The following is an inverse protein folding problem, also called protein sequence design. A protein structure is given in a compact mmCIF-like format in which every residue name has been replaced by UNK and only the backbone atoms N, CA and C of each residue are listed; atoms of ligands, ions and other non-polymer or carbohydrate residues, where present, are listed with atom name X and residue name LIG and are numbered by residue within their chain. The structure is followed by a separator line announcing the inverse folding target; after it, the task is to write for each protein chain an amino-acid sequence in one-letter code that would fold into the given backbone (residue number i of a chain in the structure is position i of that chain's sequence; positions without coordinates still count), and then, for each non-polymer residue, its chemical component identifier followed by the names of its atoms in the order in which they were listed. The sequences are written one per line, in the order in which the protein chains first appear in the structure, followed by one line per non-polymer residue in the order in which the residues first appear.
data_IF_094728791811
#
_entry.id   IF_094728791811
#
_cell.length_a   1.000
_cell.length_b   1.000
_cell.length_c   1.000
_cell.angle_alpha   90.00
_cell.angle_beta   90.00
_cell.angle_gamma   90.00
#
_symmetry.space_group_name_H-M   'P 1'
#
loop_
_entity.id
_entity.type
_entity.pdbx_description
1 polymer ?
#
# COMPACT_ATOMS: atom_id res chain seq x y z
N UNK A 1 0.76 -12.46 28.78
CA UNK A 1 2.45 -12.43 26.70
C UNK A 1 1.83 -11.68 25.83
N UNK A 2 0.45 -11.67 25.45
CA UNK A 2 0.37 -10.42 23.93
C UNK A 2 0.56 -8.79 24.92
N UNK A 3 -0.19 -8.73 25.79
CA UNK A 3 0.43 -6.94 26.16
C UNK A 3 1.67 -6.95 26.59
N UNK A 4 2.67 -7.29 26.78
CA UNK A 4 4.22 -7.55 27.55
C UNK A 4 4.75 -7.64 26.04
N UNK A 5 4.55 -8.46 24.95
CA UNK A 5 4.84 -8.58 23.44
C UNK A 5 4.62 -7.22 22.97
N UNK A 6 3.18 -6.48 23.34
CA UNK A 6 3.06 -5.17 22.44
C UNK A 6 3.46 -4.17 23.37
N UNK A 7 3.98 -3.86 24.79
CA UNK A 7 4.09 -2.88 24.62
C UNK A 7 6.11 -2.63 24.32
N UNK A 8 6.54 -4.10 24.67
CA UNK A 8 7.72 -4.40 24.31
C UNK A 8 8.41 -3.88 22.72
N UNK A 9 7.18 -4.30 21.68
CA UNK A 9 7.35 -4.16 20.22
C UNK A 9 7.58 -2.49 20.21
N UNK A 10 6.37 -1.76 20.90
CA UNK A 10 5.85 -0.53 20.92
C UNK A 10 7.03 0.65 21.21
N UNK A 11 8.21 0.01 22.62
CA UNK A 11 8.96 0.80 23.18
C UNK A 11 10.21 0.45 22.13
N UNK A 12 10.93 -0.81 21.51
CA UNK A 12 12.20 -1.02 20.65
C UNK A 12 11.28 -0.90 19.52
N UNK A 13 10.15 -0.33 18.95
CA UNK A 13 9.88 -0.05 17.40
C UNK A 13 10.32 1.59 17.75
N UNK A 14 10.22 2.33 18.87
CA UNK A 14 10.55 3.66 18.94
C UNK A 14 12.03 4.25 19.42
N UNK A 15 12.51 2.99 19.73
CA UNK A 15 13.96 2.97 20.28
C UNK A 15 14.68 2.94 18.83
N UNK A 16 14.43 1.94 18.48
CA UNK A 16 15.16 1.56 16.66
C UNK A 16 14.98 2.61 15.81
N UNK A 17 13.82 3.01 16.01
CA UNK A 17 13.76 4.42 14.78
C UNK A 17 14.36 6.02 15.39
N UNK A 18 14.68 5.94 16.44
CA UNK A 18 15.04 6.98 17.10
C UNK A 18 16.68 7.67 16.28
N UNK A 19 17.10 8.74 16.62
CA UNK A 19 18.06 9.15 15.94
C UNK A 19 19.31 8.54 17.00
N UNK A 20 19.15 8.25 18.26
CA UNK A 20 20.01 7.84 19.16
C UNK A 20 19.66 6.28 18.62
N UNK A 21 19.06 5.65 18.40
CA UNK A 21 19.78 4.23 17.83
C UNK A 21 20.64 4.19 16.92
N UNK A 22 20.46 5.17 15.94
CA UNK A 22 21.30 5.19 14.86
C UNK A 22 23.03 5.37 15.32
N UNK A 23 22.83 6.54 16.33
CA UNK A 23 24.27 6.72 16.94
C UNK A 23 24.58 5.55 17.62
N UNK A 24 24.00 5.08 18.68
CA UNK A 24 24.26 3.54 19.73
C UNK A 24 24.90 2.60 18.24
N UNK A 25 24.49 1.90 17.34
CA UNK A 25 24.95 1.43 15.83
C UNK A 25 26.33 1.85 15.67
N UNK A 26 26.39 2.71 15.37
CA UNK A 26 27.60 3.72 15.02
C UNK A 26 28.88 3.77 15.79
N UNK A 27 28.65 4.23 17.27
CA UNK A 27 29.95 3.84 18.15
C UNK A 27 29.38 2.38 18.45
N UNK A 28 28.98 1.18 18.30
CA UNK A 28 29.31 -0.34 18.43
C UNK A 28 30.14 -0.45 17.37
N UNK A 29 29.97 -0.10 15.64
CA UNK A 29 30.50 -0.15 14.71
C UNK A 29 32.47 0.12 15.57
N UNK A 30 32.31 1.51 15.83
CA UNK A 30 33.55 2.03 15.72
C UNK A 30 34.31 1.86 16.84
N UNK A 31 33.88 1.18 18.30
CA UNK A 31 34.39 0.23 18.89
C UNK A 31 35.11 -1.45 18.49
N UNK A 32 34.23 -1.56 17.50
CA UNK A 32 34.47 -3.34 16.86
C UNK A 32 35.55 -2.64 16.21
N UNK A 33 36.19 -1.54 15.16
CA UNK A 33 36.99 -1.24 14.43
C UNK A 33 38.50 -1.29 15.34
N UNK A 34 38.07 -0.21 16.21
CA UNK A 34 39.37 -0.25 17.17
C UNK A 34 39.63 -1.30 17.98
N UNK A 35 38.85 -2.57 17.98
CA UNK A 35 39.42 -3.17 18.82
C UNK A 35 39.94 -4.91 17.87
N UNK A 36 39.77 -4.42 16.40
CA UNK A 36 40.14 -5.57 15.34
C UNK A 36 41.28 -5.61 15.56
N UNK A 37 42.28 -4.89 15.47
CA UNK A 37 44.10 -4.86 15.71
C UNK A 37 44.19 -5.36 16.87
N UNK A 38 43.52 -5.60 17.71
CA UNK A 38 43.77 -6.37 19.27
C UNK A 38 43.51 -7.79 18.85
N UNK A 39 42.62 -8.19 18.29
CA UNK A 39 42.71 -9.40 17.46
C UNK A 39 42.87 -10.24 16.34
N UNK A 40 43.97 -8.95 15.51
CA UNK A 40 44.32 -9.33 14.16
C UNK A 40 43.49 -9.56 13.21
N UNK A 41 42.43 -8.89 13.48
CA UNK A 41 41.35 -9.42 12.68
C UNK A 41 40.81 -10.82 12.26
N UNK A 42 41.04 -11.37 13.50
CA UNK A 42 40.86 -13.47 13.58
C UNK A 42 39.61 -13.39 12.70
N UNK A 43 39.41 -14.67 12.11
CA UNK A 43 37.96 -14.94 11.80
C UNK A 43 36.82 -15.20 13.06
N UNK A 44 37.07 -15.22 13.99
CA UNK A 44 36.22 -15.26 15.00
C UNK A 44 35.88 -13.65 15.65
N UNK A 45 37.24 -13.10 15.24
CA UNK A 45 36.20 -11.45 15.27
C UNK A 45 35.42 -10.88 14.65
N UNK A 46 35.36 -11.45 13.19
CA UNK A 46 34.60 -11.14 11.83
C UNK A 46 33.42 -11.58 12.26
N UNK A 47 33.17 -12.91 12.61
CA UNK A 47 32.15 -14.19 12.46
C UNK A 47 31.67 -13.48 13.74
N UNK A 48 31.98 -12.69 15.40
CA UNK A 48 30.76 -12.23 15.93
C UNK A 48 30.05 -11.15 15.21
N UNK A 49 30.68 -9.88 14.79
CA UNK A 49 29.60 -9.07 13.80
C UNK A 49 28.60 -9.29 12.81
N UNK A 50 29.92 -10.63 11.92
CA UNK A 50 28.26 -10.78 10.95
C UNK A 50 27.32 -11.77 11.22
N UNK A 51 27.68 -12.63 12.49
CA UNK A 51 26.19 -13.88 13.01
C UNK A 51 25.62 -12.34 13.39
N UNK A 52 26.06 -11.39 14.66
CA UNK A 52 25.19 -10.41 15.03
C UNK A 52 24.21 -9.67 14.34
N UNK A 53 25.08 -9.06 13.39
CA UNK A 53 24.45 -8.37 12.85
C UNK A 53 23.08 -9.35 11.77
N UNK A 54 23.38 -10.16 11.27
CA UNK A 54 22.26 -10.91 10.78
C UNK A 54 21.41 -11.26 11.36
N UNK A 55 21.43 -11.44 12.83
CA UNK A 55 20.14 -11.78 13.92
C UNK A 55 19.57 -10.62 14.27
N UNK A 56 20.02 -9.65 14.00
CA UNK A 56 19.57 -8.21 14.12
C UNK A 56 18.80 -7.85 13.08
N UNK A 57 18.94 -8.08 12.21
CA UNK A 57 18.81 -7.92 10.76
C UNK A 57 17.29 -8.49 10.18
N UNK A 58 17.54 -10.05 10.46
CA UNK A 58 16.48 -10.57 10.39
C UNK A 58 15.56 -10.33 11.39
N UNK A 59 15.53 -10.19 12.49
CA UNK A 59 14.47 -9.76 13.70
C UNK A 59 13.77 -8.22 12.97
N UNK A 60 15.08 -7.06 12.78
CA UNK A 60 14.20 -6.01 12.11
C UNK A 60 13.49 -5.79 10.92
N UNK A 61 13.68 -7.14 9.90
CA UNK A 61 12.85 -7.41 8.99
C UNK A 61 11.34 -7.95 9.73
N UNK A 62 11.60 -8.51 10.63
CA UNK A 62 10.16 -8.77 11.06
C UNK A 62 9.55 -7.92 11.56
N UNK A 63 10.38 -7.02 12.67
CA UNK A 63 9.40 -5.82 13.26
C UNK A 63 9.09 -4.87 12.17
N UNK A 64 9.93 -4.12 11.14
CA UNK A 64 9.42 -3.44 10.18
C UNK A 64 8.02 -4.02 9.51
N UNK A 65 7.98 -5.65 9.02
CA UNK A 65 6.75 -6.31 8.54
C UNK A 65 5.14 -5.84 9.06
N UNK A 66 6.03 -6.28 10.82
CA UNK A 66 4.46 -6.22 11.88
C UNK A 66 3.97 -4.81 11.66
N UNK A 67 5.24 -3.82 11.90
CA UNK A 67 4.60 -2.36 12.00
C UNK A 67 4.18 -1.61 10.18
N UNK A 68 4.91 -2.28 9.38
CA UNK A 68 4.03 -2.06 7.62
C UNK A 68 2.56 -2.68 7.45
N UNK A 69 2.61 -3.92 8.19
CA UNK A 69 1.06 -4.77 7.98
C UNK A 69 -0.27 -3.90 9.18
N UNK A 70 0.67 -3.19 10.01
CA UNK A 70 -0.56 -2.63 10.68
C UNK A 70 -1.03 -1.01 10.14
N UNK A 71 0.09 -0.82 9.49
CA UNK A 71 -0.17 0.68 9.21
C UNK A 71 -0.64 0.63 7.68
N UNK A 72 -0.39 -0.61 6.80
CA UNK A 72 -1.51 -0.54 6.03
C UNK A 72 -2.70 -1.14 5.84
N UNK A 73 -3.32 -1.98 7.24
CA UNK A 73 -4.26 -1.99 7.56
C UNK A 73 -5.02 -0.59 8.10
N UNK A 74 -4.58 0.10 8.58
CA UNK A 74 -4.98 1.30 8.87
C UNK A 74 -5.32 2.17 7.92
N UNK A 75 -4.01 2.57 6.74
CA UNK A 75 -4.65 3.04 5.27
C UNK A 75 -5.93 2.20 4.68
N UNK A 76 -6.30 1.06 5.20
CA UNK A 76 -7.83 0.58 4.11
C UNK A 76 -8.76 1.19 5.15
N UNK A 77 -9.17 0.84 6.41
CA UNK A 77 -9.71 1.68 7.60
C UNK A 77 -10.33 3.16 7.06
N UNK A 78 -9.22 3.72 6.89
CA UNK A 78 -9.39 5.18 6.25
C UNK A 78 -10.00 5.17 5.25
N UNK A 79 -9.52 4.77 4.37
CA UNK A 79 -10.11 4.99 2.99
C UNK A 79 -11.95 4.83 3.04
N UNK A 80 -11.72 2.96 3.39
CA UNK A 80 -13.34 2.55 3.86
C UNK A 80 -13.87 3.90 4.84
N UNK A 81 -13.58 4.35 5.20
CA UNK A 81 -14.32 5.85 6.06
C UNK A 81 -14.72 7.25 5.35
N UNK A 82 -13.81 7.22 4.07
CA UNK A 82 -13.82 8.05 3.51
C UNK A 82 -14.76 7.76 2.00
N UNK A 83 -14.86 6.49 1.88
CA UNK A 83 -16.03 6.12 0.91
C UNK A 83 -17.19 6.51 0.76
N UNK A 84 -17.38 5.72 2.47
CA UNK A 84 -18.59 5.69 3.15
C UNK A 84 -19.20 6.87 3.41
N UNK A 85 -18.53 7.97 3.35
CA UNK A 85 -18.82 9.58 3.35
C UNK A 85 -19.35 10.24 2.31
N UNK A 86 -18.55 9.44 1.20
CA UNK A 86 -19.10 9.74 -0.39
C UNK A 86 -20.20 9.62 -0.73
N UNK A 87 -21.16 10.64 -0.67
CA UNK A 87 -22.14 10.78 -1.13
C UNK A 87 -22.08 10.32 -3.28
N UNK A 88 -22.92 8.84 -3.41
CA UNK A 88 -22.45 8.46 -4.48
C UNK A 88 -21.43 7.33 -4.67
N UNK A 89 -20.17 7.27 -3.95
CA UNK A 89 -19.91 5.86 -3.43
C UNK A 89 -20.74 4.64 -3.24
N UNK A 90 -20.95 3.56 -4.39
CA UNK A 90 -21.24 2.79 -3.65
C UNK A 90 -20.38 2.24 -2.95
N UNK A 91 -21.77 1.55 -1.71
CA UNK A 91 -20.81 0.72 -0.42
C UNK A 91 -20.40 -0.45 -0.40
N UNK A 92 -20.43 -0.99 -1.95
CA UNK A 92 -20.16 -2.54 -2.56
C UNK A 92 -18.64 -2.13 -2.57
N UNK A 93 -17.89 -1.52 -3.07
CA UNK A 93 -16.14 -0.98 -2.97
C UNK A 93 -15.55 -1.11 -1.19
N UNK A 94 -16.22 -1.21 -0.18
CA UNK A 94 -16.42 -0.70 1.30
C UNK A 94 -15.67 -2.31 1.54
N UNK A 95 -14.62 -2.47 2.62
CA UNK A 95 -13.69 -3.82 2.09
C UNK A 95 -13.33 -4.96 0.97
N UNK A 96 -13.20 -4.06 0.33
CA UNK A 96 -12.65 -5.01 -1.31
C UNK A 96 -11.54 -5.95 -0.87
N UNK A 97 -10.80 -5.59 0.07
CA UNK A 97 -9.24 -6.56 0.34
C UNK A 97 -10.11 -7.87 1.07
N UNK A 98 -11.16 -8.28 1.39
CA UNK A 98 -11.58 -8.95 2.02
C UNK A 98 -12.21 -10.11 1.21
N UNK A 99 -12.75 -9.58 -0.46
CA UNK A 99 -13.25 -10.42 -1.01
C UNK A 99 -12.35 -11.40 -1.95
N UNK A 100 -13.10 -12.43 -1.93
CA UNK A 100 -12.47 -13.71 -2.48
C UNK A 100 -12.06 -13.42 -3.66
N UNK A 101 -10.86 -14.15 -4.36
CA UNK A 101 -10.91 -13.95 -6.23
C UNK A 101 -12.15 -14.52 -7.11
N UNK A 102 -12.84 -14.41 -6.37
CA UNK A 102 -14.58 -15.04 -7.45
C UNK A 102 -15.12 -13.68 -7.53
N UNK A 103 -15.27 -13.30 -6.08
CA UNK A 103 -16.10 -12.40 -5.68
C UNK A 103 -15.73 -10.95 -6.37
N UNK A 104 -14.47 -10.75 -6.13
CA UNK A 104 -13.11 -9.50 -6.78
C UNK A 104 -13.74 -9.47 -8.66
N UNK A 105 -13.44 -11.24 -8.79
CA UNK A 105 -13.55 -11.52 -10.68
C UNK A 105 -15.11 -10.98 -11.01
N UNK A 106 -15.93 -11.14 -9.99
CA UNK A 106 -17.24 -11.09 -10.19
C UNK A 106 -17.78 -9.71 -10.41
N UNK A 107 -17.23 -8.77 -9.63
CA UNK A 107 -17.17 -7.78 -9.33
C UNK A 107 -16.48 -6.47 -10.60
N UNK A 108 -15.44 -7.16 -10.83
CA UNK A 108 -14.73 -6.40 -11.84
C UNK A 108 -15.69 -6.37 -13.57
N UNK A 109 -16.11 -8.23 -13.53
CA UNK A 109 -17.67 -8.18 -14.38
C UNK A 109 -18.85 -7.21 -14.39
N UNK A 110 -19.07 -7.16 -13.15
CA UNK A 110 -20.39 -6.01 -13.16
C UNK A 110 -19.54 -4.82 -13.71
N UNK A 111 -18.50 -4.03 -13.15
CA UNK A 111 -17.74 -2.77 -13.75
C UNK A 111 -17.77 -3.03 -15.58
N UNK A 112 -17.09 -3.97 -15.62
CA UNK A 112 -17.33 -3.66 -17.04
C UNK A 112 -18.47 -3.87 -18.26
N UNK A 113 -19.49 -4.32 -17.58
CA UNK A 113 -20.73 -4.29 -17.97
C UNK A 113 -21.72 -3.40 -17.92
N UNK A 114 -20.78 -2.44 -16.68
CA UNK A 114 -21.44 -0.85 -16.18
C UNK A 114 -21.23 0.36 -17.73
N UNK A 115 -19.10 0.33 -17.62
CA UNK A 115 -18.61 0.63 -18.78
C UNK A 115 -19.59 0.31 -20.31
N UNK A 116 -19.47 -0.92 -20.61
CA UNK A 116 -20.47 -1.13 -21.99
C UNK A 116 -21.29 -0.43 -22.12
N UNK A 117 -22.21 -0.38 -20.90
CA UNK A 117 -23.65 0.11 -20.99
C UNK A 117 -23.59 1.73 -21.14
N UNK A 118 -23.15 2.28 -20.71
CA UNK A 118 -22.72 3.90 -20.50
C UNK A 118 -21.94 4.39 -22.25
N UNK A 119 -20.93 3.49 -22.33
CA UNK A 119 -20.63 3.44 -23.81
C UNK A 119 -21.33 3.45 -24.80
N UNK A 120 -22.54 1.94 -24.44
CA UNK A 120 -23.38 2.19 -25.33
C UNK A 120 -24.42 3.26 -25.62
N UNK A 121 -24.97 3.82 -24.31
CA UNK A 121 -25.95 4.85 -24.52
C UNK A 121 -24.92 6.60 -24.92
N UNK A 122 -24.27 6.62 -24.46
CA UNK A 122 -23.12 7.08 -25.76
C UNK A 122 -23.04 7.50 -26.69
N UNK A 123 -23.56 6.54 -27.70
CA UNK A 123 -23.30 6.96 -29.14
C UNK A 123 -23.26 8.05 -29.93
N UNK A 124 -22.49 8.74 -30.91
CA UNK A 124 -23.05 10.21 -31.11
C UNK A 124 -23.21 9.67 -32.56
N UNK A 125 -24.47 9.34 -32.38
CA UNK A 125 -25.16 8.81 -33.75
C UNK A 125 -26.83 8.84 -33.77
N UNK A 126 -27.37 9.62 -32.29
CA UNK A 126 -29.02 9.61 -32.36
C UNK A 126 -29.00 11.34 -32.71
N UNK A 127 -28.11 12.11 -33.38
CA UNK A 127 -28.69 13.58 -33.77
C UNK A 127 -29.81 13.47 -35.00
N UNK A 128 -31.16 14.05 -34.34
CA UNK A 128 -32.63 13.49 -35.07
C UNK A 128 -32.07 14.34 -36.48
N UNK A 129 -31.54 13.07 -37.93
CA UNK A 129 -31.77 13.41 -38.91
C UNK A 129 -33.02 14.31 -39.40
N UNK A 130 -33.98 14.67 -38.84
CA UNK A 130 -34.64 15.97 -38.55
C UNK A 130 -34.62 17.09 -39.36
N UNK A 131 -33.53 17.23 -38.92
CA UNK A 131 -32.96 18.86 -39.14
C UNK A 131 -31.92 19.19 -39.89
N UNK A 132 -31.36 17.75 -41.02
CA UNK A 132 -30.83 17.96 -42.22
C UNK A 132 -31.85 17.76 -43.30
N UNK A 133 -33.00 17.33 -43.38
CA UNK A 133 -34.38 16.81 -43.85
C UNK A 133 -34.97 18.15 -43.84
N UNK A 134 -35.25 19.11 -42.93
CA UNK A 134 -35.67 20.28 -43.10
C UNK A 134 -35.06 21.38 -43.46
N UNK A 135 -33.68 21.49 -43.60
CA UNK A 135 -32.91 22.31 -44.27
C UNK A 135 -33.06 22.38 -46.31
N UNK A 136 -33.02 20.90 -46.60
CA UNK A 136 -33.53 20.41 -47.90
C UNK A 136 -33.97 20.84 -48.45
N UNK A 137 -35.61 20.92 -47.35
CA UNK A 137 -36.71 21.22 -48.13
C UNK A 137 -37.18 22.64 -48.33
N UNK A 138 -36.59 23.54 -47.89
CA UNK A 138 -36.71 24.89 -47.49
C UNK A 138 -35.70 25.38 -48.78
N UNK A 139 -34.77 24.63 -49.57
CA UNK A 139 -33.86 25.41 -50.70
C UNK A 139 -34.40 24.95 -51.77
N UNK A 140 -35.64 24.34 -51.94
CA UNK A 140 -36.19 23.92 -53.08
C UNK A 140 -37.81 24.29 -53.21
N UNK A 141 -37.69 25.62 -52.46
CA UNK A 141 -38.71 26.55 -52.62
C UNK A 141 -38.91 28.17 -52.31
N UNK A 142 -37.45 28.48 -53.03
CA UNK A 142 -37.01 29.61 -53.49
C UNK A 142 -36.60 29.74 -54.98
#
# INVERSE_FOLDING_TARGET
MRELFRKFAHTTSHAVGSSWAFILAAVIIIVWAITGPMFHFSDTWQLVINTGTTIITFLMVFLIQNTQNRDAKAIHLKLDELLKGVKGARTGLVNLEQLSDKELENLQKEFERLHERVNHEHKPGDEPQIALNRASESGKLA
#
